data_IF_506253886690
#
_entry.id   IF_506253886690
#
_cell.length_a   1.000
_cell.length_b   1.000
_cell.length_c   1.000
_cell.angle_alpha   90.00
_cell.angle_beta   90.00
_cell.angle_gamma   90.00
#
_symmetry.space_group_name_H-M   'P 1'
#
loop_
_entity.id
_entity.type
_entity.pdbx_description
1 polymer ?
#
# COMPACT_ATOMS: atom_id res chain seq x y z
N UNK A 1 14.32 -29.03 -25.45
CA UNK A 1 14.67 -29.67 -27.24
C UNK A 1 14.06 -28.12 -28.11
N UNK A 2 14.64 -27.41 -28.09
CA UNK A 2 14.35 -25.62 -28.99
C UNK A 2 15.83 -25.23 -29.66
N UNK A 3 15.85 -25.34 -30.75
CA UNK A 3 16.90 -24.91 -31.45
C UNK A 3 17.58 -23.47 -32.02
N UNK A 4 18.53 -23.20 -31.72
CA UNK A 4 20.03 -22.01 -32.04
C UNK A 4 19.82 -22.49 -33.67
N UNK A 5 19.59 -21.21 -34.10
CA UNK A 5 20.06 -20.66 -35.06
C UNK A 5 21.23 -19.47 -35.50
N UNK A 6 22.44 -20.06 -35.54
CA UNK A 6 23.50 -19.21 -35.82
C UNK A 6 23.62 -18.92 -37.25
N UNK A 7 24.25 -17.84 -37.83
CA UNK A 7 24.87 -17.61 -39.10
C UNK A 7 25.55 -15.99 -38.59
N UNK A 8 26.58 -16.02 -39.53
CA UNK A 8 27.94 -15.91 -39.08
C UNK A 8 28.64 -14.06 -39.54
N UNK A 9 29.79 -13.80 -39.63
CA UNK A 9 30.51 -12.84 -40.08
C UNK A 9 30.24 -10.71 -40.21
N UNK A 10 31.24 -10.61 -40.24
CA UNK A 10 32.69 -9.92 -40.42
C UNK A 10 33.00 -8.26 -39.42
N UNK A 11 34.45 -8.63 -39.44
CA UNK A 11 35.18 -7.70 -38.64
C UNK A 11 35.72 -6.53 -39.76
N UNK A 12 35.31 -5.31 -39.20
CA UNK A 12 36.49 -4.19 -39.43
C UNK A 12 36.51 -3.37 -38.77
N UNK A 13 37.99 -3.19 -38.24
CA UNK A 13 38.58 -2.20 -36.93
C UNK A 13 38.80 -0.76 -37.97
N UNK A 14 38.70 0.58 -37.55
CA UNK A 14 39.50 1.56 -38.06
C UNK A 14 39.75 2.75 -36.44
N UNK A 15 41.21 3.19 -36.74
CA UNK A 15 41.30 3.84 -35.35
C UNK A 15 40.78 5.55 -35.23
N UNK A 16 40.98 5.90 -34.23
CA UNK A 16 41.02 7.52 -33.90
C UNK A 16 42.66 7.52 -33.86
N UNK A 17 42.75 9.20 -34.31
CA UNK A 17 43.55 9.74 -33.39
C UNK A 17 43.19 11.22 -33.44
N UNK A 18 43.65 12.33 -31.93
CA UNK A 18 43.37 12.95 -30.78
C UNK A 18 43.94 14.37 -30.94
N UNK A 19 44.00 15.14 -30.79
CA UNK A 19 42.95 16.61 -30.62
C UNK A 19 43.97 17.42 -30.58
N UNK A 20 43.31 19.23 -31.19
CA UNK A 20 43.69 20.19 -30.95
C UNK A 20 42.77 21.23 -30.70
N UNK A 21 43.36 22.14 -29.25
CA UNK A 21 42.67 23.02 -28.60
C UNK A 21 43.68 24.77 -29.77
N UNK A 22 43.23 25.56 -29.85
CA UNK A 22 42.84 26.74 -28.38
C UNK A 22 41.78 27.65 -29.05
N UNK A 23 41.48 28.40 -27.68
CA UNK A 23 41.07 29.62 -27.21
C UNK A 23 40.36 30.52 -28.26
N UNK A 24 39.33 31.42 -27.49
CA UNK A 24 39.26 32.42 -28.36
C UNK A 24 37.98 32.90 -27.27
N UNK A 25 37.84 33.67 -26.06
CA UNK A 25 36.83 34.51 -25.74
C UNK A 25 35.73 35.05 -25.93
N UNK A 26 34.43 34.72 -25.75
CA UNK A 26 33.04 35.63 -25.87
C UNK A 26 32.36 35.65 -24.98
N UNK A 27 31.83 36.80 -24.57
CA UNK A 27 30.37 37.41 -23.73
C UNK A 27 29.65 35.66 -22.45
N UNK A 28 30.02 36.36 -21.64
CA UNK A 28 29.15 35.45 -21.11
C UNK A 28 27.48 35.91 -20.83
N UNK A 29 26.53 35.77 -21.77
CA UNK A 29 24.95 35.91 -21.30
C UNK A 29 24.64 34.38 -20.74
N UNK A 30 23.52 34.88 -19.93
CA UNK A 30 23.32 33.80 -18.69
C UNK A 30 22.68 32.06 -19.51
N UNK A 31 23.64 31.47 -19.57
CA UNK A 31 23.45 29.75 -19.68
C UNK A 31 22.72 29.02 -18.99
N UNK A 32 21.22 29.14 -19.56
CA UNK A 32 20.05 28.20 -19.22
C UNK A 32 20.94 26.57 -18.86
N UNK A 33 20.50 26.29 -17.53
CA UNK A 33 20.73 25.04 -17.15
C UNK A 33 19.74 23.97 -18.17
N UNK A 34 20.72 22.88 -18.75
CA UNK A 34 19.94 21.87 -19.50
C UNK A 34 18.91 21.36 -18.44
N UNK A 35 17.83 21.25 -18.18
CA UNK A 35 16.75 20.99 -17.61
C UNK A 35 15.09 21.09 -18.48
N UNK A 36 15.81 20.57 -19.68
CA UNK A 36 14.30 20.44 -20.38
C UNK A 36 14.87 19.46 -21.21
N UNK A 37 15.01 18.43 -21.15
CA UNK A 37 15.19 17.00 -21.86
C UNK A 37 13.76 16.47 -21.23
N UNK A 38 12.75 16.60 -22.00
CA UNK A 38 11.57 15.39 -22.21
C UNK A 38 11.90 13.86 -22.01
N UNK A 39 12.57 13.27 -21.30
CA UNK A 39 13.18 12.01 -21.53
C UNK A 39 11.79 11.02 -21.32
N UNK A 40 11.36 10.94 -22.59
CA UNK A 40 9.87 10.17 -22.27
C UNK A 40 10.40 8.26 -21.95
N UNK A 41 11.20 8.63 -21.01
CA UNK A 41 12.29 7.15 -20.69
C UNK A 41 10.77 6.05 -20.61
N UNK A 42 10.76 5.33 -21.42
CA UNK A 42 9.65 4.14 -21.07
C UNK A 42 9.39 3.75 -19.84
N UNK A 43 7.95 3.90 -19.63
CA UNK A 43 7.83 4.01 -18.13
C UNK A 43 8.41 2.51 -17.62
N UNK A 44 9.06 2.26 -16.17
CA UNK A 44 9.33 1.19 -15.49
C UNK A 44 8.67 1.11 -14.11
N UNK A 45 8.06 -0.09 -13.57
CA UNK A 45 7.65 -0.35 -12.41
C UNK A 45 6.69 -1.41 -12.31
N UNK A 46 6.23 -1.39 -11.20
CA UNK A 46 5.13 -2.25 -10.52
C UNK A 46 4.65 -1.81 -9.16
N UNK A 47 3.02 -1.77 -9.16
CA UNK A 47 2.80 -1.82 -7.86
C UNK A 47 1.60 -2.81 -7.56
N UNK A 48 1.26 -3.54 -6.78
CA UNK A 48 0.17 -3.96 -5.87
C UNK A 48 -0.69 -3.77 -4.73
N UNK A 49 -1.76 -3.65 -4.40
CA UNK A 49 -2.42 -2.99 -3.58
C UNK A 49 -3.57 -3.66 -3.13
N UNK A 50 -3.97 -3.78 -1.66
CA UNK A 50 -5.52 -4.22 -1.15
C UNK A 50 -6.48 -3.40 -0.48
N UNK A 51 -7.49 -3.68 -0.67
CA UNK A 51 -8.29 -3.08 0.05
C UNK A 51 -9.17 -3.89 0.82
N UNK A 52 -9.03 -4.42 2.08
CA UNK A 52 -9.13 -5.49 2.91
C UNK A 52 -8.73 -6.72 2.92
N UNK A 53 -8.86 -7.23 3.92
CA UNK A 53 -8.55 -8.84 4.16
C UNK A 53 -10.27 -9.03 5.18
N UNK A 54 -11.13 -9.81 4.45
CA UNK A 54 -11.99 -9.90 5.46
C UNK A 54 -13.30 -10.26 4.68
N UNK A 55 -14.46 -9.68 4.72
CA UNK A 55 -15.64 -10.36 4.24
C UNK A 55 -16.47 -9.27 2.44
N UNK A 56 -15.92 -9.52 1.92
CA UNK A 56 -16.27 -8.12 0.75
C UNK A 56 -17.84 -9.30 0.36
N UNK A 57 -18.53 -8.47 0.14
CA UNK A 57 -19.65 -8.81 -0.36
C UNK A 57 -20.28 -8.46 -2.22
N UNK A 58 -20.83 -9.00 -2.57
CA UNK A 58 -20.77 -9.40 -4.43
C UNK A 58 -21.73 -7.77 -4.36
N UNK A 59 -22.67 -7.19 -3.30
CA UNK A 59 -23.10 -6.14 -4.00
C UNK A 59 -21.57 -5.57 -4.40
N UNK A 60 -20.92 -5.29 -3.24
CA UNK A 60 -19.79 -4.08 -3.22
C UNK A 60 -18.77 -4.15 -3.94
N UNK A 61 -18.42 -5.69 -4.39
CA UNK A 61 -17.02 -5.80 -5.14
C UNK A 61 -16.94 -4.71 -5.84
N UNK A 62 -17.97 -4.35 -6.98
CA UNK A 62 -17.21 -3.42 -7.42
C UNK A 62 -16.71 -2.07 -7.24
N UNK A 63 -16.96 -1.77 -6.00
CA UNK A 63 -16.42 -0.21 -5.47
C UNK A 63 -15.15 -0.51 -5.18
N UNK A 64 -14.87 -1.85 -3.92
CA UNK A 64 -13.45 -2.28 -3.81
C UNK A 64 -12.36 -2.54 -5.04
N UNK A 65 -13.10 -3.29 -6.14
CA UNK A 65 -12.24 -3.53 -7.35
C UNK A 65 -12.00 -1.62 -8.16
N UNK A 66 -13.06 -0.55 -7.78
CA UNK A 66 -12.37 0.59 -8.50
C UNK A 66 -11.96 1.26 -7.77
N UNK A 67 -11.35 1.46 -6.24
CA UNK A 67 -10.84 1.78 -5.39
C UNK A 67 -9.16 1.06 -5.66
N UNK A 68 -9.10 -0.37 -5.82
CA UNK A 68 -7.84 -0.43 -5.85
C UNK A 68 -7.44 -0.16 -7.72
N UNK A 69 -8.31 0.04 -8.52
CA UNK A 69 -8.00 0.26 -9.66
C UNK A 69 -7.01 1.94 -9.79
N UNK A 70 -8.00 2.55 -8.97
CA UNK A 70 -7.81 3.96 -8.63
C UNK A 70 -6.36 3.92 -8.25
N UNK A 71 -6.18 3.36 -7.21
CA UNK A 71 -5.13 3.73 -6.58
C UNK A 71 -3.44 2.90 -7.42
N UNK A 72 -3.79 2.06 -7.69
CA UNK A 72 -3.18 1.61 -8.78
C UNK A 72 -2.48 2.56 -10.07
N UNK A 73 -3.67 3.31 -10.50
CA UNK A 73 -3.27 3.84 -11.22
C UNK A 73 -2.59 5.00 -10.63
N UNK A 74 -2.51 6.15 -9.84
CA UNK A 74 -2.37 6.94 -8.97
C UNK A 74 -0.74 6.64 -8.94
N UNK A 75 -0.53 5.82 -8.51
CA UNK A 75 1.21 4.95 -8.18
C UNK A 75 1.77 4.76 -9.24
N UNK A 76 1.13 4.33 -10.37
CA UNK A 76 1.74 4.35 -11.83
C UNK A 76 2.25 5.56 -12.26
N UNK A 77 1.49 6.47 -12.21
CA UNK A 77 1.22 8.17 -12.27
C UNK A 77 2.31 8.57 -11.74
N UNK A 78 2.80 8.01 -10.66
CA UNK A 78 3.52 8.45 -10.02
C UNK A 78 5.41 7.98 -10.76
N UNK A 79 5.04 6.71 -10.80
CA UNK A 79 6.56 5.86 -11.04
C UNK A 79 6.55 6.94 -12.42
N UNK A 80 6.14 6.98 -13.29
CA UNK A 80 5.63 7.67 -14.67
C UNK A 80 6.77 8.94 -14.68
N UNK A 81 6.05 9.41 -14.00
CA UNK A 81 7.00 10.75 -13.33
C UNK A 81 8.18 10.15 -13.03
N UNK A 82 8.94 9.69 -12.42
CA UNK A 82 10.17 9.62 -12.25
C UNK A 82 10.27 9.47 -10.65
N UNK A 83 8.70 9.28 -10.10
CA UNK A 83 9.19 9.19 -8.46
C UNK A 83 9.76 8.43 -8.05
N UNK A 84 10.00 8.10 -6.55
CA UNK A 84 10.76 7.20 -6.10
C UNK A 84 9.63 6.35 -5.77
N UNK A 85 10.17 4.95 -4.78
CA UNK A 85 8.80 4.08 -4.85
C UNK A 85 8.31 3.86 -4.06
N UNK A 86 8.75 5.65 -2.57
CA UNK A 86 8.19 5.33 -1.30
C UNK A 86 6.77 6.59 -1.58
N UNK A 87 7.00 7.30 -3.02
CA UNK A 87 6.14 8.53 -2.77
C UNK A 87 4.90 7.81 -4.25
N UNK A 88 5.69 6.98 -4.74
CA UNK A 88 4.44 6.01 -5.44
C UNK A 88 3.38 5.29 -4.56
N UNK A 89 4.46 4.79 -4.04
CA UNK A 89 3.55 3.88 -2.79
C UNK A 89 2.60 4.49 -1.89
N UNK A 90 3.28 6.06 -1.14
CA UNK A 90 1.77 6.50 -0.73
C UNK A 90 1.15 7.37 -1.18
N UNK A 91 1.21 7.74 -2.90
CA UNK A 91 0.14 8.09 -3.48
C UNK A 91 -0.74 7.23 -3.60
N UNK A 92 -1.00 5.84 -3.82
CA UNK A 92 -1.61 4.33 -3.49
C UNK A 92 -2.35 4.82 -2.44
N UNK A 93 -1.77 5.01 -1.21
CA UNK A 93 -2.23 4.43 -0.10
C UNK A 93 -3.58 5.94 0.18
N UNK A 94 -2.66 6.90 -0.63
CA UNK A 94 -3.66 8.69 0.05
C UNK A 94 -4.94 8.22 -1.11
N UNK A 95 -4.74 7.48 -2.40
CA UNK A 95 -5.66 7.33 -3.17
C UNK A 95 -7.17 6.01 -2.41
N UNK A 96 -6.73 5.27 -1.50
CA UNK A 96 -6.91 4.52 -0.70
C UNK A 96 -7.47 5.11 0.66
N UNK A 97 -7.23 5.77 1.38
CA UNK A 97 -7.71 6.40 2.30
C UNK A 97 -8.89 7.46 1.75
N UNK A 98 -9.25 8.11 0.52
CA UNK A 98 -10.01 9.02 0.53
C UNK A 98 -10.55 7.99 -0.77
N UNK A 99 -11.63 7.30 -0.43
CA UNK A 99 -12.53 6.78 -1.16
C UNK A 99 -13.89 7.52 -0.89
N UNK A 100 -13.67 8.47 -2.21
CA UNK A 100 -14.50 8.95 -2.69
C UNK A 100 -15.32 8.08 -3.80
N UNK A 101 -16.55 7.93 -3.57
CA UNK A 101 -17.41 7.28 -4.46
C UNK A 101 -17.88 7.79 -5.51
N UNK A 102 -17.40 7.72 -6.89
CA UNK A 102 -18.02 8.65 -8.00
C UNK A 102 -19.10 7.93 -8.30
N UNK A 103 -19.87 7.48 -8.14
CA UNK A 103 -21.13 7.49 -8.69
C UNK A 103 -21.43 7.95 -9.76
N UNK A 104 -21.63 6.88 -11.04
CA UNK A 104 -21.34 6.95 -13.01
C UNK A 104 -22.48 8.34 -12.77
N UNK A 105 -22.45 9.76 -13.03
CA UNK A 105 -23.35 10.69 -13.16
C UNK A 105 -22.46 11.49 -13.71
N UNK A 106 -21.08 11.53 -14.03
CA UNK A 106 -20.48 12.73 -14.74
C UNK A 106 -19.56 11.93 -15.74
N UNK A 107 -19.98 11.18 -16.46
CA UNK A 107 -19.03 10.00 -17.67
C UNK A 107 -19.57 10.99 -19.13
N UNK A 108 -20.59 11.93 -18.72
CA UNK A 108 -21.64 12.79 -19.88
C UNK A 108 -21.22 14.13 -19.66
N UNK A 109 -20.51 14.64 -19.90
CA UNK A 109 -19.90 16.10 -19.86
C UNK A 109 -18.36 16.43 -20.38
N UNK A 110 -18.75 16.16 -22.04
CA UNK A 110 -17.61 16.65 -22.18
C UNK A 110 -17.33 18.35 -21.94
N UNK A 111 -16.88 18.56 -21.26
CA UNK A 111 -16.68 19.90 -20.77
C UNK A 111 -15.10 20.36 -21.28
N UNK A 112 -14.69 21.00 -22.62
CA UNK A 112 -14.07 21.40 -23.42
C UNK A 112 -13.85 23.10 -22.45
N UNK A 113 -12.24 22.71 -22.00
CA UNK A 113 -11.82 23.86 -21.03
C UNK A 113 -10.57 23.77 -21.48
N UNK A 114 -10.35 24.46 -22.38
CA UNK A 114 -8.77 24.99 -23.13
C UNK A 114 -8.11 25.61 -21.59
N UNK A 115 -6.79 25.29 -21.21
CA UNK A 115 -6.03 25.85 -19.64
C UNK A 115 -4.72 25.84 -21.15
N UNK A 116 -4.50 26.68 -21.58
CA UNK A 116 -2.93 26.47 -22.50
C UNK A 116 -1.87 26.65 -21.07
N UNK A 117 -0.99 26.16 -21.52
CA UNK A 117 0.29 25.99 -20.98
C UNK A 117 0.52 27.38 -19.89
N UNK A 118 0.82 27.39 -18.58
CA UNK A 118 1.84 28.40 -17.93
C UNK A 118 1.66 28.23 -16.52
N UNK A 119 2.70 28.05 -15.19
CA UNK A 119 2.85 27.45 -13.74
C UNK A 119 3.34 26.18 -13.42
N UNK A 120 4.48 26.36 -13.31
CA UNK A 120 5.49 25.43 -12.33
C UNK A 120 4.83 26.30 -10.89
N UNK A 121 5.47 24.82 -10.75
CA UNK A 121 5.07 25.41 -9.03
C UNK A 121 3.99 25.33 -8.19
N UNK A 122 3.33 24.71 -8.09
CA UNK A 122 2.50 24.84 -6.59
C UNK A 122 0.89 24.49 -6.68
N UNK A 123 1.28 23.10 -5.79
CA UNK A 123 -0.21 23.11 -4.82
C UNK A 123 -1.56 22.02 -5.97
N UNK A 124 -1.96 20.93 -5.40
CA UNK A 124 -2.90 20.01 -5.90
C UNK A 124 -3.99 20.54 -5.32
N UNK A 125 -4.33 21.72 -4.91
CA UNK A 125 -4.96 22.65 -3.63
C UNK A 125 -6.84 22.95 -4.39
N UNK A 126 -6.98 23.17 -5.61
CA UNK A 126 -7.73 24.50 -5.96
C UNK A 126 -8.99 24.02 -6.92
N UNK A 127 -8.67 22.69 -8.00
CA UNK A 127 -10.24 22.52 -8.67
C UNK A 127 -10.81 21.24 -8.43
N UNK A 128 -11.33 21.04 -6.57
CA UNK A 128 -11.55 20.03 -6.38
C UNK A 128 -13.20 20.35 -5.89
N UNK A 129 -13.46 21.77 -5.11
CA UNK A 129 -14.58 22.13 -3.88
C UNK A 129 -15.88 21.91 -4.18
N UNK A 130 -15.95 21.92 -5.74
CA UNK A 130 -17.44 22.18 -6.31
C UNK A 130 -17.99 20.63 -6.55
N UNK A 131 -17.24 19.63 -6.95
CA UNK A 131 -17.63 18.70 -7.15
C UNK A 131 -17.65 17.93 -5.75
N UNK A 132 -16.65 18.17 -4.62
CA UNK A 132 -16.79 17.21 -3.36
C UNK A 132 -17.81 17.00 -2.78
N UNK A 133 -18.59 18.31 -2.59
CA UNK A 133 -19.50 18.04 -1.97
C UNK A 133 -20.98 16.85 -2.34
N UNK A 134 -20.35 16.60 -3.08
CA UNK A 134 -21.91 15.35 -3.53
C UNK A 134 -20.97 13.88 -3.84
N UNK A 135 -19.56 14.03 -3.63
CA UNK A 135 -18.36 12.50 -3.96
C UNK A 135 -17.80 12.65 -2.62
N UNK A 136 -18.16 13.27 -1.61
CA UNK A 136 -17.78 12.64 -0.42
C UNK A 136 -18.13 11.40 0.81
N UNK A 137 -18.96 10.96 0.24
CA UNK A 137 -19.55 9.72 0.49
C UNK A 137 -19.18 8.14 -0.04
N UNK A 138 -17.67 8.01 0.62
CA UNK A 138 -17.81 6.30 0.79
C UNK A 138 -16.97 5.54 2.08
N UNK A 139 -18.18 4.58 1.95
CA UNK A 139 -17.80 3.50 3.21
C UNK A 139 -16.84 2.71 3.11
N UNK A 140 -16.03 2.33 1.80
CA UNK A 140 -15.66 0.70 1.89
C UNK A 140 -14.31 1.32 2.18
N UNK A 141 -13.61 1.65 2.37
CA UNK A 141 -12.16 1.78 3.54
C UNK A 141 -11.74 1.64 4.86
N UNK A 142 -11.83 1.53 5.77
CA UNK A 142 -11.55 1.42 7.38
C UNK A 142 -9.65 1.97 7.26
N UNK A 143 -10.03 3.12 6.60
CA UNK A 143 -8.54 3.76 7.05
C UNK A 143 -8.72 5.44 6.25
N UNK A 144 -8.04 6.33 7.32
CA UNK A 144 -8.39 7.97 6.61
C UNK A 144 -9.71 7.74 7.10
N UNK A 145 -10.76 9.04 5.98
CA UNK A 145 -11.92 9.49 6.18
C UNK A 145 -12.96 8.01 6.30
N UNK A 146 -14.14 8.05 6.50
CA UNK A 146 -14.75 6.86 7.45
C UNK A 146 -14.25 5.69 7.83
N UNK A 147 -13.20 5.91 8.65
CA UNK A 147 -12.30 4.80 9.52
C UNK A 147 -13.34 4.75 10.85
N UNK A 148 -13.20 3.27 11.16
CA UNK A 148 -14.15 2.92 12.53
C UNK A 148 -14.34 3.72 13.63
N UNK A 149 -15.39 3.87 14.28
CA UNK A 149 -15.42 5.29 15.64
C UNK A 149 -15.12 4.00 16.85
N UNK A 150 -14.15 4.27 17.66
CA UNK A 150 -13.68 4.13 18.73
C UNK A 150 -14.96 4.10 20.02
N UNK A 151 -14.73 3.68 20.82
CA UNK A 151 -15.98 3.46 21.99
C UNK A 151 -16.49 5.00 22.33
N UNK A 152 -15.43 6.04 22.40
CA UNK A 152 -15.43 7.54 22.66
C UNK A 152 -16.43 8.08 21.03
N UNK A 153 -16.45 7.62 20.66
CA UNK A 153 -17.36 7.80 18.77
C UNK A 153 -16.42 8.61 18.10
N UNK A 154 -14.79 8.68 18.37
CA UNK A 154 -13.88 9.11 17.69
C UNK A 154 -12.98 8.33 16.70
N UNK A 155 -12.70 8.72 15.79
CA UNK A 155 -11.80 8.40 14.85
C UNK A 155 -10.05 8.41 14.93
N UNK A 156 -9.83 7.29 15.40
CA UNK A 156 -7.80 7.16 16.03
C UNK A 156 -7.56 6.22 14.59
N UNK A 157 -6.42 6.77 13.61
CA UNK A 157 -6.31 5.43 12.41
C UNK A 157 -4.54 5.18 13.04
N UNK A 158 -4.05 4.24 12.43
CA UNK A 158 -3.15 3.65 12.21
C UNK A 158 -2.13 3.65 11.09
N UNK A 159 -1.02 3.47 10.98
CA UNK A 159 -0.67 3.94 9.26
C UNK A 159 1.36 3.73 9.51
N UNK A 160 2.19 3.13 8.31
CA UNK A 160 3.38 2.77 8.65
C UNK A 160 3.81 2.52 6.81
N UNK A 161 5.15 3.13 6.92
CA UNK A 161 5.59 2.90 5.78
C UNK A 161 7.17 2.53 5.78
N UNK A 162 7.60 1.69 4.93
CA UNK A 162 9.05 1.68 4.66
C UNK A 162 9.75 1.83 3.85
N UNK A 163 10.94 1.89 3.30
CA UNK A 163 11.66 2.77 2.09
C UNK A 163 13.14 0.87 2.04
N UNK A 164 12.75 0.44 0.72
CA UNK A 164 13.73 -0.88 0.86
C UNK A 164 15.27 -0.46 0.54
N UNK A 165 15.40 0.77 0.01
CA UNK A 165 16.53 1.38 -0.25
C UNK A 165 17.53 1.64 0.92
N UNK A 166 16.69 2.71 1.78
CA UNK A 166 17.62 2.99 2.96
C UNK A 166 17.09 2.63 4.21
N UNK A 167 16.10 1.05 4.41
CA UNK A 167 15.70 0.73 5.61
C UNK A 167 15.04 1.53 6.00
N UNK A 168 14.67 2.92 5.99
CA UNK A 168 14.22 3.93 7.08
C UNK A 168 12.04 3.16 7.42
N UNK A 169 12.20 3.44 8.03
CA UNK A 169 10.59 3.41 8.30
C UNK A 169 9.87 4.61 8.76
N UNK A 170 8.68 4.66 9.15
CA UNK A 170 8.24 5.86 9.56
C UNK A 170 6.52 5.60 10.12
N UNK A 171 5.84 5.70 11.24
CA UNK A 171 4.82 5.19 11.36
C UNK A 171 4.08 6.45 12.59
N UNK A 172 2.79 6.04 12.33
CA UNK A 172 1.84 6.53 13.62
C UNK A 172 0.88 5.93 14.12
N UNK A 173 0.10 6.06 15.25
CA UNK A 173 -0.50 4.97 16.29
C UNK A 173 -1.79 5.87 16.58
N UNK A 174 -2.94 5.96 16.76
CA UNK A 174 -3.99 6.49 17.37
C UNK A 174 -4.27 7.55 17.03
N UNK A 175 -3.35 8.40 15.68
CA UNK A 175 -3.64 9.55 15.80
C UNK A 175 -5.30 9.67 15.05
N UNK A 176 -5.64 10.94 15.36
CA UNK A 176 -6.74 11.88 15.39
C UNK A 176 -6.46 12.58 14.17
N UNK A 177 -7.61 13.47 14.03
CA UNK A 177 -7.61 14.57 13.48
C UNK A 177 -6.81 14.78 11.84
N UNK A 178 -6.36 13.91 11.78
CA UNK A 178 -5.52 13.57 9.87
C UNK A 178 -6.29 12.81 9.01
N UNK A 179 -6.08 13.43 7.71
CA UNK A 179 -7.23 13.07 6.84
C UNK A 179 -6.46 11.78 6.46
N UNK A 180 -5.09 11.49 5.81
CA UNK A 180 -3.90 11.18 5.52
C UNK A 180 -3.07 10.27 6.53
N UNK A 181 -3.13 9.55 7.14
CA UNK A 181 -2.36 9.26 8.22
C UNK A 181 -0.59 8.84 7.54
N UNK A 182 -0.78 8.28 6.55
CA UNK A 182 0.37 7.73 5.56
C UNK A 182 1.06 8.75 5.16
N UNK A 183 0.45 10.33 5.16
CA UNK A 183 1.49 11.38 4.91
C UNK A 183 2.50 11.75 5.77
N UNK A 184 1.81 11.12 6.84
CA UNK A 184 2.67 11.66 8.58
C UNK A 184 3.37 10.54 8.65
N UNK A 185 3.48 9.43 8.48
CA UNK A 185 4.26 8.30 7.84
C UNK A 185 5.65 8.56 7.40
N UNK A 186 5.04 8.68 6.00
CA UNK A 186 5.88 9.05 5.02
C UNK A 186 6.90 10.18 5.08
N UNK A 187 6.53 10.94 5.91
CA UNK A 187 7.06 12.59 6.30
C UNK A 187 8.15 12.17 7.47
N UNK A 188 7.58 11.20 8.59
CA UNK A 188 8.39 10.51 9.57
C UNK A 188 9.64 9.87 8.89
N UNK A 189 9.62 9.46 8.21
CA UNK A 189 10.58 8.66 7.19
C UNK A 189 11.46 9.57 6.16
N UNK A 190 10.79 10.64 5.74
CA UNK A 190 11.82 11.69 5.11
C UNK A 190 12.48 12.43 6.01
N UNK A 191 11.94 12.70 7.08
CA UNK A 191 12.58 13.47 7.81
C UNK A 191 14.28 12.84 8.86
N UNK A 192 13.76 11.08 9.05
CA UNK A 192 14.71 10.21 9.38
C UNK A 192 16.20 9.84 8.16
N UNK A 193 15.30 10.12 6.97
CA UNK A 193 16.35 10.03 6.20
C UNK A 193 17.41 11.42 6.19
N UNK A 194 16.86 12.78 6.36
CA UNK A 194 17.90 13.78 6.62
C UNK A 194 18.75 13.81 7.88
N UNK A 195 19.36 12.59 8.42
CA UNK A 195 19.95 12.29 9.85
C UNK A 195 19.67 12.75 10.26
N UNK A 196 20.36 12.92 11.71
CA UNK A 196 20.55 13.36 13.07
C UNK A 196 20.11 14.63 13.02
N UNK A 197 18.98 15.18 13.87
CA UNK A 197 18.46 16.48 15.03
C UNK A 197 19.41 17.26 15.62
N UNK A 198 19.01 18.17 15.55
CA UNK A 198 20.06 18.85 16.76
C UNK A 198 20.48 18.20 18.33
N UNK A 199 21.66 18.59 18.09
CA UNK A 199 22.33 18.12 19.39
C UNK A 199 22.77 16.28 19.16
N UNK A 200 22.75 15.78 17.93
CA UNK A 200 23.07 14.48 17.56
C UNK A 200 21.86 13.36 17.77
N UNK A 201 20.27 14.08 17.98
CA UNK A 201 19.55 13.19 18.55
C UNK A 201 19.15 12.39 16.71
N UNK A 202 18.30 11.10 17.16
CA UNK A 202 17.68 10.53 16.60
C UNK A 202 16.17 11.02 16.03
N UNK A 203 16.20 11.42 14.91
CA UNK A 203 14.05 11.11 14.54
C UNK A 203 13.38 10.12 14.97
N UNK A 204 12.35 10.23 15.53
CA UNK A 204 11.52 9.54 16.06
C UNK A 204 11.21 9.03 14.31
N UNK A 205 10.75 7.27 14.61
CA UNK A 205 9.97 6.85 13.64
C UNK A 205 8.88 6.45 14.24
N UNK A 206 8.34 6.80 15.04
CA UNK A 206 7.10 5.98 15.60
C UNK A 206 6.58 7.21 16.47
N UNK A 207 5.28 8.00 16.40
CA UNK A 207 4.26 8.85 17.09
C UNK A 207 3.47 8.25 17.44
N UNK A 208 2.41 8.50 18.16
CA UNK A 208 1.61 8.18 18.71
C UNK A 208 0.24 9.94 18.92
N UNK A 209 -0.76 9.54 19.13
CA UNK A 209 -1.73 10.14 19.74
C UNK A 209 -1.88 11.77 19.48
N UNK A 210 -2.03 12.42 20.38
CA UNK A 210 -1.87 13.94 20.55
C UNK A 210 -0.50 14.59 19.64
N UNK A 211 0.15 13.37 20.15
CA UNK A 211 2.16 13.87 19.87
C UNK A 211 2.20 13.65 18.35
N UNK A 212 1.73 13.28 17.87
CA UNK A 212 1.48 12.89 16.62
C UNK A 212 0.87 13.78 15.45
N UNK A 213 -0.40 13.93 15.92
CA UNK A 213 -0.93 15.19 15.38
C UNK A 213 -0.49 16.58 15.12
N UNK A 214 0.03 16.97 16.26
CA UNK A 214 0.81 18.11 16.79
C UNK A 214 1.87 18.27 15.63
N UNK A 215 2.86 17.02 15.98
CA UNK A 215 4.09 17.13 15.05
C UNK A 215 3.62 17.11 13.64
N UNK A 216 2.71 16.73 13.18
CA UNK A 216 2.24 16.43 11.90
C UNK A 216 1.90 18.27 11.21
N UNK A 217 0.79 18.65 12.00
CA UNK A 217 0.48 20.06 11.79
C UNK A 217 1.99 21.32 11.67
N UNK A 218 2.98 20.92 12.84
CA UNK A 218 4.13 22.05 12.52
C UNK A 218 5.08 21.71 11.51
N UNK A 219 4.73 19.95 10.82
CA UNK A 219 5.31 19.69 9.28
C UNK A 219 4.57 20.20 8.07
N UNK A 220 3.35 21.03 8.46
CA UNK A 220 2.52 21.63 7.30
C UNK A 220 1.66 20.41 6.85
N UNK A 221 1.51 19.14 7.66
CA UNK A 221 0.13 18.42 6.72
C UNK A 221 -0.86 19.02 7.60
N UNK A 222 -1.77 19.15 6.63
CA UNK A 222 -3.64 19.93 7.10
C UNK A 222 -4.15 19.34 8.14
N UNK A 223 -4.46 19.74 9.35
CA UNK A 223 -5.20 19.35 10.92
C UNK A 223 -6.77 18.95 9.58
N UNK A 224 -7.45 18.06 9.67
CA UNK A 224 -9.07 17.63 9.77
C UNK A 224 -9.74 17.38 11.02
N UNK A 225 -10.87 18.68 10.75
CA UNK A 225 -12.10 18.56 11.74
C UNK A 225 -12.45 16.75 11.97
N UNK A 226 -13.02 16.23 13.22
CA UNK A 226 -13.50 14.85 13.17
C UNK A 226 -14.81 14.62 12.87
N UNK A 227 -15.58 16.18 12.61
CA UNK A 227 -16.71 15.90 11.68
C UNK A 227 -16.44 15.77 10.27
N UNK A 228 -15.50 15.94 9.78
CA UNK A 228 -14.96 15.54 8.60
C UNK A 228 -14.86 14.39 8.00
N UNK A 229 -14.25 13.93 9.14
CA UNK A 229 -13.57 12.80 9.27
C UNK A 229 -14.14 11.70 9.26
N UNK A 230 -15.63 11.58 10.10
CA UNK A 230 -16.61 10.60 10.72
C UNK A 230 -17.84 10.75 8.87
N UNK A 231 -18.02 9.90 8.38
CA UNK A 231 -18.97 10.24 7.10
C UNK A 231 -20.19 9.69 7.47
N UNK A 232 -21.57 9.31 7.61
CA UNK A 232 -22.59 9.55 8.01
C UNK A 232 -22.71 7.65 8.17
N UNK A 233 -21.95 7.26 7.04
CA UNK A 233 -22.26 5.13 7.11
C UNK A 233 -21.35 5.14 8.84
N UNK A 234 -19.95 6.06 8.68
CA UNK A 234 -19.08 5.43 9.85
C UNK A 234 -20.41 5.62 10.86
N UNK A 235 -20.68 6.70 11.07
CA UNK A 235 -21.36 7.33 12.81
C UNK A 235 -22.60 5.84 12.75
N UNK A 236 -23.63 5.99 11.54
CA UNK A 236 -24.68 4.85 11.70
C UNK A 236 -23.85 3.63 12.15
N UNK A 237 -23.14 3.16 11.28
CA UNK A 237 -22.48 2.07 11.66
C UNK A 237 -22.00 2.26 13.46
N UNK A 238 -21.31 2.88 13.59
CA UNK A 238 -20.69 3.24 15.24
C UNK A 238 -22.12 2.95 16.10
N UNK A 239 -23.47 3.76 15.50
CA UNK A 239 -24.49 3.46 16.37
C UNK A 239 -25.00 2.08 16.89
N UNK A 240 -24.91 1.20 15.26
CA UNK A 240 -25.66 0.22 15.44
C UNK A 240 -24.77 -0.65 16.42
N UNK A 241 -23.55 -0.57 16.57
CA UNK A 241 -22.24 -1.07 17.39
C UNK A 241 -22.34 -0.91 18.86
N UNK A 242 -22.64 0.07 19.19
CA UNK A 242 -23.02 0.73 20.70
C UNK A 242 -23.86 0.00 20.98
N UNK A 243 -25.39 0.30 20.00
CA UNK A 243 -26.43 -0.16 20.97
C UNK A 243 -26.74 -1.77 20.75
N UNK A 244 -25.39 -2.76 20.59
CA UNK A 244 -25.50 -4.58 20.30
C UNK A 244 -24.97 -4.43 21.77
N UNK A 245 -23.77 -3.91 21.86
CA UNK A 245 -22.79 -4.33 23.17
C UNK A 245 -23.69 -3.74 24.04
N UNK A 246 -24.87 -2.57 24.55
CA UNK A 246 -25.28 -2.22 25.26
C UNK A 246 -26.11 -3.09 25.90
N UNK A 247 -26.90 -4.08 24.57
CA UNK A 247 -28.02 -5.13 24.76
C UNK A 247 -27.13 -6.41 25.44
N UNK A 248 -25.64 -6.03 24.91
CA UNK A 248 -25.16 -7.82 25.62
C UNK A 248 -24.38 -7.46 26.70
N UNK A 249 -24.18 -6.66 27.22
CA UNK A 249 -23.95 -6.03 28.77
C UNK A 249 -25.11 -6.17 29.77
N UNK A 250 -26.46 -5.73 28.93
CA UNK A 250 -27.84 -6.12 29.91
C UNK A 250 -28.01 -7.47 30.03
N UNK A 251 -27.53 -8.15 28.80
CA UNK A 251 -27.85 -9.63 29.21
C UNK A 251 -26.79 -10.62 30.27
N UNK A 252 -26.00 -10.26 30.53
CA UNK A 252 -24.69 -10.66 31.33
C UNK A 252 -25.10 -10.61 32.61
N UNK A 253 -25.17 -8.91 32.86
CA UNK A 253 -25.62 -8.96 34.59
C UNK A 253 -27.47 -8.88 34.99
N UNK A 254 -27.91 -10.09 33.83
CA UNK A 254 -28.92 -11.10 34.03
C UNK A 254 -28.93 -11.74 35.02
N UNK A 255 -28.26 -12.41 35.91
CA UNK A 255 -28.16 -13.81 36.87
C UNK A 255 -29.57 -14.43 36.20
N UNK A 256 -29.66 -15.23 35.37
CA UNK A 256 -30.34 -17.03 35.38
C UNK A 256 -29.72 -18.06 34.69
N UNK A 257 -29.40 -18.53 35.68
CA UNK A 257 -28.54 -19.69 35.63
C UNK A 257 -29.22 -21.31 35.60
N UNK A 258 -30.33 -20.75 34.66
CA UNK A 258 -31.02 -22.73 33.93
C UNK A 258 -30.93 -22.31 32.94
N UNK A 259 -30.55 -23.22 31.48
CA UNK A 259 -30.90 -23.90 30.46
C UNK A 259 -29.75 -23.27 29.58
N UNK A 260 -28.33 -23.96 29.71
CA UNK A 260 -27.50 -24.21 28.28
C UNK A 260 -27.64 -25.02 27.26
N UNK A 261 -28.63 -24.73 26.71
CA UNK A 261 -28.81 -25.16 25.98
C UNK A 261 -29.28 -24.33 24.15
N UNK A 262 -28.19 -24.14 23.52
CA UNK A 262 -28.95 -23.96 21.83
C UNK A 262 -29.32 -22.47 21.76
N UNK A 263 -28.41 -21.78 21.34
CA UNK A 263 -28.57 -20.51 20.67
C UNK A 263 -27.35 -20.83 19.47
N UNK A 264 -27.38 -21.44 18.61
CA UNK A 264 -26.91 -21.06 17.29
C UNK A 264 -27.89 -21.32 16.27
N UNK A 265 -27.98 -19.76 16.19
CA UNK A 265 -29.26 -19.26 15.09
C UNK A 265 -28.92 -17.85 14.89
N UNK A 266 -28.57 -18.08 13.78
CA UNK A 266 -28.48 -16.42 13.06
C UNK A 266 -27.52 -15.69 13.09
N UNK A 267 -26.10 -15.69 13.30
CA UNK A 267 -24.79 -14.71 13.10
C UNK A 267 -25.30 -14.25 11.67
N UNK A 268 -25.62 -15.09 10.24
CA UNK A 268 -25.38 -14.94 9.31
C UNK A 268 -26.57 -13.64 8.96
N UNK A 269 -25.72 -12.48 8.91
CA UNK A 269 -26.09 -11.59 8.19
C UNK A 269 -25.41 -9.86 8.34
N UNK A 270 -25.11 -9.62 9.46
CA UNK A 270 -24.70 -8.23 9.63
C UNK A 270 -23.44 -8.12 10.76
N UNK A 271 -22.80 -9.45 10.77
CA UNK A 271 -21.65 -9.08 12.06
C UNK A 271 -20.18 -9.34 11.30
N UNK A 272 -19.94 -8.89 10.10
CA UNK A 272 -18.09 -8.94 9.77
C UNK A 272 -18.19 -7.34 9.87
N UNK A 273 -17.43 -7.17 11.14
CA UNK A 273 -16.60 -5.80 11.48
C UNK A 273 -15.55 -5.36 10.43
N UNK A 274 -16.21 -4.49 9.24
CA UNK A 274 -14.96 -3.94 8.37
C UNK A 274 -13.93 -3.60 8.88
N UNK A 275 -13.03 -4.96 8.39
CA UNK A 275 -11.51 -5.33 8.77
C UNK A 275 -10.52 -4.93 7.18
N UNK A 276 -11.32 -3.76 6.98
CA UNK A 276 -10.92 -3.26 5.43
C UNK A 276 -9.64 -2.12 5.78
N UNK A 277 -9.06 -2.91 6.04
CA UNK A 277 -7.47 -2.48 6.09
C UNK A 277 -6.73 -2.02 4.62
N UNK A 278 -6.27 -0.89 4.02
CA UNK A 278 -5.36 -0.78 3.05
C UNK A 278 -4.21 -1.08 3.08
N UNK A 279 -3.59 -1.35 2.03
CA UNK A 279 -2.32 -1.28 1.72
C UNK A 279 -1.75 -1.11 0.32
N UNK A 280 -0.30 -0.96 -0.21
CA UNK A 280 0.26 -1.41 -1.22
C UNK A 280 2.10 -1.33 -0.67
N UNK A 281 2.35 -2.10 -2.06
CA UNK A 281 3.72 -2.45 -2.29
C UNK A 281 4.25 -2.14 -3.44
N UNK A 282 5.42 -1.26 -3.57
CA UNK A 282 5.82 -0.81 -5.21
C UNK A 282 7.08 -0.74 -5.40
N UNK A 283 7.05 -1.44 -6.95
CA UNK A 283 9.24 -1.59 -7.14
C UNK A 283 8.87 -0.30 -8.52
N UNK A 284 10.16 0.20 -7.82
CA UNK A 284 10.62 1.25 -9.15
C UNK A 284 11.56 0.88 -10.37
N UNK A 285 11.96 1.54 -10.97
CA UNK A 285 12.61 0.92 -12.85
C UNK A 285 13.93 0.60 -11.89
N UNK A 286 14.70 1.22 -10.59
CA UNK A 286 15.71 0.88 -10.50
C UNK A 286 15.47 -0.51 -9.53
N UNK A 287 14.26 -1.12 -9.41
CA UNK A 287 14.27 -2.25 -8.34
C UNK A 287 14.17 -2.15 -6.92
N UNK A 288 14.07 -0.69 -6.41
CA UNK A 288 13.89 -0.15 -5.15
C UNK A 288 12.73 -0.44 -4.79
N UNK A 289 12.00 -1.08 -3.33
CA UNK A 289 11.09 -1.55 -3.34
C UNK A 289 10.46 -0.83 -2.07
N UNK A 290 9.45 -0.48 -1.87
CA UNK A 290 8.58 0.56 -0.89
C UNK A 290 7.39 -0.28 -0.15
N UNK A 291 6.84 -0.42 0.87
CA UNK A 291 5.78 -0.96 0.72
C UNK A 291 4.93 0.29 2.40
N UNK A 292 3.71 0.22 2.33
CA UNK A 292 2.53 0.82 3.21
C UNK A 292 1.42 0.32 3.80
N UNK A 293 1.02 0.65 4.65
CA UNK A 293 -0.21 -0.10 5.25
C UNK A 293 -1.21 1.37 6.06
N UNK A 294 -2.49 1.85 5.73
CA UNK A 294 -2.95 1.99 6.86
C UNK A 294 -4.69 2.11 7.16
N UNK A 295 -4.93 1.89 8.98
CA UNK A 295 -5.95 1.34 9.14
C UNK A 295 -6.91 2.47 10.04
N UNK A 296 -7.80 2.03 10.29
CA UNK A 296 -8.73 2.60 11.51
C UNK A 296 -8.74 2.23 12.30
N UNK A 297 -8.49 0.47 12.18
CA UNK A 297 -8.26 -0.64 13.70
C UNK A 297 -9.65 -0.97 13.62
N UNK A 298 -10.34 -1.59 14.77
CA UNK A 298 -11.31 -2.30 15.22
C UNK A 298 -12.36 -1.65 15.63
N UNK A 299 -13.95 -1.55 15.11
CA UNK A 299 -14.86 -0.80 15.03
C UNK A 299 -15.07 -1.05 16.65
N UNK A 300 -15.37 0.19 17.85
CA UNK A 300 -15.85 0.05 19.31
C UNK A 300 -13.97 -0.27 19.81
N UNK A 301 -13.23 -0.63 19.32
CA UNK A 301 -11.79 -0.14 19.57
C UNK A 301 -11.93 0.64 21.13
N UNK A 302 -11.28 0.03 22.31
CA UNK A 302 -10.78 1.28 23.39
C UNK A 302 -9.98 2.71 22.65
N UNK A 303 -9.93 3.82 23.18
CA UNK A 303 -9.73 4.91 23.11
C UNK A 303 -7.62 4.34 23.16
N UNK A 304 -7.10 4.84 22.21
CA UNK A 304 -5.64 4.54 22.34
C UNK A 304 -4.94 3.12 21.65
N UNK A 305 -6.26 2.45 21.75
CA UNK A 305 -5.46 1.02 21.27
C UNK A 305 -5.18 1.27 19.71
N UNK A 306 -3.73 0.77 19.17
CA UNK A 306 -2.97 0.36 18.24
C UNK A 306 -3.10 -0.80 17.66
N UNK A 307 -3.30 -0.77 16.08
CA UNK A 307 -2.90 -2.12 15.53
C UNK A 307 -2.20 -2.41 14.96
N UNK A 308 -1.61 -3.54 13.64
CA UNK A 308 -1.14 -3.91 13.37
C UNK A 308 -0.20 -3.18 12.57
N UNK A 309 -1.06 -1.95 12.15
CA UNK A 309 -0.72 -0.79 10.63
C UNK A 309 0.44 0.19 11.37
N UNK A 310 0.39 0.24 12.51
CA UNK A 310 1.56 1.26 13.66
C UNK A 310 2.46 0.24 13.73
N UNK A 311 2.84 -0.93 14.01
CA UNK A 311 3.85 -1.77 14.30
C UNK A 311 4.38 -2.51 13.74
N UNK A 312 5.82 -1.87 13.81
CA UNK A 312 7.04 -1.78 12.86
C UNK A 312 7.38 -3.55 12.57
N UNK A 313 7.71 -4.04 11.25
CA UNK A 313 7.45 -6.01 11.02
C UNK A 313 6.36 -6.23 10.82
N UNK A 314 5.20 -5.44 11.61
CA UNK A 314 3.75 -6.26 11.33
C UNK A 314 2.85 -6.13 10.03
N UNK A 315 2.84 -4.84 10.28
CA UNK A 315 1.61 -3.86 9.41
C UNK A 315 2.63 -4.16 7.54
N UNK A 316 3.55 -3.50 7.42
CA UNK A 316 4.46 -3.65 6.38
C UNK A 316 5.65 -3.92 6.66
N UNK A 317 6.26 -4.06 5.39
CA UNK A 317 7.84 -4.11 5.46
C UNK A 317 8.67 -4.28 4.48
N UNK A 318 9.69 -3.72 4.14
CA UNK A 318 10.21 -3.16 2.63
C UNK A 318 11.95 -3.59 2.78
N UNK A 319 12.45 -4.38 1.57
CA UNK A 319 13.81 -4.66 2.00
C UNK A 319 14.48 -4.93 0.94
N UNK A 320 15.41 -4.19 -0.01
CA UNK A 320 16.14 -4.00 -1.04
C UNK A 320 17.29 -5.59 -0.66
N UNK A 321 17.49 -6.02 -2.08
CA UNK A 321 18.52 -7.64 -1.77
C UNK A 321 19.73 -7.08 -1.47
N UNK A 322 20.29 -7.54 -0.91
CA UNK A 322 21.77 -7.01 0.12
C UNK A 322 22.41 -8.40 0.07
N UNK A 323 23.49 -8.80 0.60
CA UNK A 323 24.92 -10.06 0.86
C UNK A 323 23.56 -11.30 1.17
N UNK A 324 22.94 -10.71 2.27
CA UNK A 324 22.13 -11.26 3.23
C UNK A 324 20.31 -12.42 2.78
N UNK A 325 20.41 -10.79 1.67
CA UNK A 325 18.82 -11.30 0.87
C UNK A 325 18.99 -11.21 -0.71
N UNK A 326 19.04 -12.35 -1.17
CA UNK A 326 19.02 -12.74 -2.60
C UNK A 326 18.36 -11.56 -3.38
N UNK A 327 16.53 -11.66 -2.93
CA UNK A 327 15.75 -11.13 -3.47
C UNK A 327 15.34 -9.65 -2.64
N UNK A 328 14.73 -8.29 -3.80
CA UNK A 328 14.38 -7.23 -2.90
C UNK A 328 12.82 -7.48 -2.74
N UNK A 329 12.11 -7.32 -1.56
CA UNK A 329 10.70 -7.72 -0.93
C UNK A 329 10.07 -6.64 -0.47
N UNK A 330 9.03 -6.97 -0.65
CA UNK A 330 7.76 -5.97 -0.50
C UNK A 330 6.91 -6.56 -0.06
N UNK A 331 6.34 -6.38 1.61
CA UNK A 331 5.07 -6.69 2.35
C UNK A 331 3.80 -5.64 2.91
N UNK A 332 2.48 -6.10 2.85
CA UNK A 332 1.82 -5.42 3.52
C UNK A 332 0.45 -6.35 3.44
N UNK A 333 -0.31 -5.83 5.32
CA UNK A 333 -0.73 -7.04 5.78
C UNK A 333 -2.39 -6.36 6.32
N UNK A 334 -3.18 -7.17 6.05
CA UNK A 334 -4.26 -6.54 6.67
C UNK A 334 -5.09 -7.62 7.39
N UNK A 335 -6.32 -7.40 8.24
CA UNK A 335 -7.47 -8.62 9.14
C UNK A 335 -7.03 -8.23 10.43
N UNK A 336 -7.19 -9.57 11.43
CA UNK A 336 -7.20 -8.86 12.62
C UNK A 336 -5.66 -8.63 13.40
N UNK A 337 -5.84 -7.36 13.85
CA UNK A 337 -4.50 -6.73 14.02
C UNK A 337 -3.67 -7.64 15.13
N UNK A 338 -4.73 -8.06 16.16
CA UNK A 338 -3.80 -8.82 16.76
C UNK A 338 -2.80 -9.97 16.70
N UNK A 339 -3.73 -10.59 15.77
CA UNK A 339 -3.29 -12.25 15.24
C UNK A 339 -1.56 -11.26 14.40
N UNK A 340 -1.79 -10.43 13.53
CA UNK A 340 -0.77 -10.18 12.72
C UNK A 340 0.49 -9.40 13.72
N UNK A 341 -0.13 -8.52 14.87
CA UNK A 341 1.23 -8.63 15.67
C UNK A 341 1.64 -10.03 16.53
N UNK A 342 0.82 -10.39 16.31
CA UNK A 342 1.74 -11.97 17.44
C UNK A 342 2.46 -12.54 16.57
N UNK A 343 2.40 -12.52 15.47
CA UNK A 343 3.31 -13.29 14.49
C UNK A 343 4.31 -12.20 13.30
N UNK A 344 4.71 -10.92 13.82
CA UNK A 344 5.10 -10.27 12.82
C UNK A 344 5.06 -10.56 11.66
N UNK A 345 3.82 -10.66 11.35
CA UNK A 345 3.56 -11.32 9.65
C UNK A 345 3.77 -10.63 8.40
N UNK A 346 4.36 -9.52 8.40
CA UNK A 346 4.75 -8.66 7.26
C UNK A 346 6.88 -8.85 7.05
N UNK A 347 7.45 -9.20 8.39
CA UNK A 347 8.66 -9.51 8.33
C UNK A 347 8.64 -11.13 7.80
N UNK A 348 8.04 -12.27 8.85
CA UNK A 348 7.86 -13.65 8.48
C UNK A 348 7.72 -13.54 7.20
N UNK A 349 6.82 -13.40 6.40
CA UNK A 349 6.81 -13.43 5.07
C UNK A 349 8.03 -12.82 3.62
N UNK A 350 8.31 -11.61 4.42
CA UNK A 350 9.51 -10.94 4.03
C UNK A 350 10.98 -12.05 3.69
N UNK A 351 10.93 -12.29 4.98
CA UNK A 351 11.98 -13.65 5.50
C UNK A 351 11.68 -14.62 4.71
N UNK A 352 10.71 -14.81 4.74
CA UNK A 352 10.37 -16.93 3.51
C UNK A 352 10.58 -16.63 2.07
N UNK A 353 10.57 -15.42 1.57
CA UNK A 353 10.02 -14.93 0.39
C UNK A 353 11.77 -14.94 -0.69
N UNK A 354 12.69 -15.18 0.54
CA UNK A 354 14.22 -15.13 0.22
C UNK A 354 14.40 -16.80 -0.16
N UNK A 355 13.63 -17.91 -0.24
CA UNK A 355 13.48 -18.58 -0.69
C UNK A 355 13.33 -18.84 -2.32
N UNK A 356 13.84 -20.13 -2.73
CA UNK A 356 13.65 -20.02 -4.46
C UNK A 356 12.62 -19.81 -5.16
N UNK A 357 11.48 -20.88 -4.37
CA UNK A 357 9.89 -20.49 -4.83
C UNK A 357 9.35 -19.92 -3.93
N UNK A 358 8.84 -18.82 -4.58
CA UNK A 358 8.24 -17.78 -3.76
C UNK A 358 6.75 -17.90 -3.74
N UNK A 359 5.85 -19.50 -3.96
CA UNK A 359 4.22 -19.52 -3.70
C UNK A 359 4.21 -20.43 -2.50
N UNK A 360 5.71 -21.33 -2.76
CA UNK A 360 5.60 -22.59 -1.73
C UNK A 360 6.07 -21.73 -0.35
N UNK A 361 7.04 -21.20 -0.47
CA UNK A 361 7.07 -20.12 0.48
C UNK A 361 6.47 -19.27 1.47
N UNK A 362 5.73 -18.63 0.47
CA UNK A 362 4.41 -17.66 1.18
C UNK A 362 3.42 -18.85 1.45
N UNK A 363 3.22 -20.17 1.03
CA UNK A 363 2.18 -21.01 1.63
C UNK A 363 2.45 -21.35 2.77
N UNK A 364 4.05 -22.40 3.05
CA UNK A 364 4.32 -22.40 4.35
C UNK A 364 4.46 -21.50 5.36
N UNK A 365 4.85 -20.26 5.16
CA UNK A 365 4.71 -19.17 5.98
C UNK A 365 3.64 -19.12 6.84
N UNK A 366 2.54 -19.09 5.75
CA UNK A 366 0.82 -18.48 6.21
C UNK A 366 0.27 -19.94 7.21
N UNK A 367 0.93 -21.03 6.43
CA UNK A 367 0.38 -22.28 6.92
C UNK A 367 1.00 -22.31 9.01
N UNK A 368 2.42 -22.43 8.69
CA UNK A 368 3.43 -22.69 9.69
C UNK A 368 3.77 -21.68 10.45
N UNK A 369 3.72 -20.71 10.48
CA UNK A 369 3.77 -19.03 11.14
C UNK A 369 2.82 -18.04 10.92
N UNK A 370 1.72 -17.95 10.46
CA UNK A 370 0.67 -17.77 10.65
C UNK A 370 -0.84 -18.34 11.14
N UNK A 371 -1.55 -19.62 10.53
CA UNK A 371 -2.48 -20.44 10.98
C UNK A 371 -2.01 -21.51 12.55
N UNK A 372 -1.26 -21.77 12.39
CA UNK A 372 -0.43 -22.80 13.19
C UNK A 372 0.52 -22.22 14.23
N UNK A 373 0.56 -21.09 14.38
CA UNK A 373 1.40 -20.39 15.34
C UNK A 373 1.03 -20.58 16.41
N UNK A 374 2.30 -20.79 17.32
CA UNK A 374 1.73 -21.76 18.80
C UNK A 374 1.98 -19.41 19.66
N UNK A 375 1.75 -18.68 18.93
CA UNK A 375 1.51 -17.85 19.69
C UNK A 375 0.00 -17.36 19.23
N UNK A 376 -0.77 -17.82 18.31
CA UNK A 376 -1.94 -17.82 17.99
C UNK A 376 -3.35 -18.93 18.44
N UNK A 377 -2.34 -20.27 19.17
CA UNK A 377 -2.90 -21.38 20.14
C UNK A 377 -4.26 -21.40 20.57
N UNK A 378 -4.39 -20.53 21.01
CA UNK A 378 -5.60 -19.75 21.88
C UNK A 378 -6.89 -19.43 20.56
N UNK A 379 -6.65 -19.06 19.84
CA UNK A 379 -7.83 -18.01 18.86
C UNK A 379 -8.50 -19.34 18.16
N UNK A 380 -9.52 -19.65 17.80
CA UNK A 380 -10.69 -20.60 17.46
C UNK A 380 -10.34 -20.41 15.78
N UNK A 381 -10.05 -19.01 15.18
CA UNK A 381 -9.95 -18.54 14.01
C UNK A 381 -8.86 -17.31 13.84
N UNK A 382 -8.16 -18.07 12.92
CA UNK A 382 -6.65 -16.67 12.44
C UNK A 382 -7.01 -16.16 11.19
N UNK A 383 -7.58 -15.06 11.49
CA UNK A 383 -7.81 -14.04 10.39
C UNK A 383 -6.95 -13.23 10.22
N UNK A 384 -6.42 -12.95 8.73
CA UNK A 384 -5.46 -12.36 8.07
C UNK A 384 -5.16 -12.43 6.54
N UNK A 385 -4.48 -11.54 5.81
CA UNK A 385 -4.38 -11.25 4.67
C UNK A 385 -3.08 -10.73 4.49
N UNK A 386 -1.96 -11.37 2.91
CA UNK A 386 -1.13 -10.39 2.79
C UNK A 386 -1.01 -10.41 1.38
N UNK A 387 -0.54 -8.94 0.97
CA UNK A 387 0.25 -8.54 -0.61
C UNK A 387 1.91 -8.83 -0.48
N UNK A 388 2.34 -9.72 -1.17
CA UNK A 388 3.58 -9.72 -1.12
C UNK A 388 4.40 -9.70 -2.99
N UNK A 389 5.36 -8.84 -2.77
CA UNK A 389 6.35 -8.67 -4.04
C UNK A 389 7.68 -9.06 -3.70
N UNK A 390 8.20 -9.53 -4.66
CA UNK A 390 9.79 -10.20 -4.36
C UNK A 390 10.29 -9.60 -6.24
N UNK A 391 11.57 -8.85 -6.05
CA UNK A 391 11.82 -8.72 -7.65
C UNK A 391 13.43 -8.97 -7.47
N UNK A 392 14.37 -9.79 -8.61
CA UNK A 392 15.60 -9.45 -8.92
C UNK A 392 15.45 -9.22 -9.88
N UNK A 393 16.95 -8.42 -9.87
CA UNK A 393 17.75 -8.05 -11.04
C UNK A 393 18.18 -9.26 -12.61
N UNK A 394 17.47 -9.46 -13.35
CA UNK A 394 18.12 -10.35 -14.75
C UNK A 394 19.48 -10.38 -14.66
N UNK A 395 20.80 -10.93 -14.37
CA UNK A 395 21.72 -10.87 -15.25
C UNK A 395 21.83 -12.11 -16.17
N UNK A 396 21.66 -11.46 -17.54
CA UNK A 396 21.78 -12.18 -18.57
C UNK A 396 22.97 -12.55 -18.65
N UNK A 397 23.50 -14.20 -19.09
CA UNK A 397 24.79 -15.01 -19.41
C UNK A 397 25.41 -14.43 -20.39
N UNK A 398 25.07 -13.48 -21.27
CA UNK A 398 26.04 -12.54 -22.16
C UNK A 398 25.28 -10.88 -21.82
N UNK A 399 26.48 -10.23 -21.51
CA UNK A 399 26.23 -8.67 -21.15
C UNK A 399 25.82 -7.69 -22.24
N UNK A 400 24.66 -8.17 -23.06
CA UNK A 400 24.32 -6.85 -23.57
C UNK A 400 24.06 -5.88 -22.81
N UNK A 401 25.03 -4.70 -22.59
CA UNK A 401 24.73 -2.85 -21.62
C UNK A 401 23.85 -2.54 -21.67
N UNK A 402 22.77 -2.70 -22.53
CA UNK A 402 21.75 -1.43 -22.83
C UNK A 402 20.54 -2.25 -22.20
N UNK A 403 20.00 -3.43 -21.99
CA UNK A 403 18.66 -3.44 -21.52
C UNK A 403 18.59 -4.40 -20.12
N UNK A 404 18.31 -3.78 -18.56
CA UNK A 404 18.56 -4.17 -17.08
C UNK A 404 16.57 -4.40 -17.27
N UNK A 405 16.58 -5.70 -17.14
CA UNK A 405 15.17 -5.98 -17.01
C UNK A 405 15.19 -6.77 -15.09
N UNK A 406 13.97 -6.17 -14.83
CA UNK A 406 13.74 -6.76 -13.21
C UNK A 406 12.41 -7.87 -13.36
N UNK A 407 13.08 -8.62 -12.88
CA UNK A 407 11.81 -9.98 -13.17
C UNK A 407 10.81 -9.78 -11.69
N UNK A 408 9.77 -9.56 -11.23
CA UNK A 408 8.42 -8.97 -10.59
C UNK A 408 7.71 -10.05 -10.48
N UNK A 409 8.03 -10.76 -9.00
CA UNK A 409 7.09 -11.89 -8.61
C UNK A 409 6.08 -11.49 -7.77
N UNK A 410 4.95 -11.28 -7.92
CA UNK A 410 3.79 -10.80 -6.87
C UNK A 410 2.91 -12.25 -6.52
N UNK A 411 2.28 -12.12 -5.31
CA UNK A 411 1.26 -13.18 -4.78
C UNK A 411 0.78 -12.17 -3.56
N UNK A 412 -0.99 -12.27 -3.83
CA UNK A 412 -1.30 -12.30 -2.52
C UNK A 412 -2.11 -13.56 -1.71
N UNK A 413 -2.34 -13.73 -0.37
CA UNK A 413 -2.87 -14.70 0.52
C UNK A 413 -3.61 -14.17 1.49
N UNK A 414 -4.55 -14.97 1.93
CA UNK A 414 -5.57 -14.53 3.16
C UNK A 414 -5.92 -15.82 3.87
N UNK A 415 -6.34 -16.13 4.77
CA UNK A 415 -7.06 -16.42 5.72
C UNK A 415 -8.88 -16.15 6.03
N UNK A 416 -8.62 -15.16 5.34
CA UNK A 416 -10.06 -14.96 5.78
C UNK A 416 -11.07 -14.89 4.62
N UNK A 417 -12.34 -14.74 4.47
CA UNK A 417 -13.48 -15.40 3.53
C UNK A 417 -13.33 -14.60 1.54
N UNK A 418 -12.37 -13.72 2.04
CA UNK A 418 -11.77 -12.39 0.48
C UNK A 418 -10.96 -11.68 1.08
N UNK A 419 -10.26 -11.09 0.06
CA UNK A 419 -9.45 -9.90 0.21
C UNK A 419 -9.31 -9.27 -1.62
N UNK A 420 -9.39 -8.08 -1.54
CA UNK A 420 -9.66 -7.43 -2.76
C UNK A 420 -8.35 -7.12 -2.97
N UNK A 421 -7.91 -7.29 -4.24
CA UNK A 421 -6.62 -6.62 -4.72
C UNK A 421 -6.75 -6.01 -6.00
N UNK A 422 -5.82 -5.12 -6.39
CA UNK A 422 -5.71 -4.40 -7.62
C UNK A 422 -4.16 -4.81 -7.84
N UNK A 423 -3.70 -4.50 -9.14
CA UNK A 423 -2.26 -4.81 -9.34
C UNK A 423 -1.89 -3.85 -11.05
N UNK A 424 -0.68 -3.26 -11.33
CA UNK A 424 -0.75 -3.05 -12.43
C UNK A 424 0.89 -2.66 -13.18
N UNK A 425 1.54 -2.90 -13.39
CA UNK A 425 2.76 -1.95 -14.27
C UNK A 425 2.92 -1.42 -15.17
N UNK A 426 3.91 -0.52 -14.97
CA UNK A 426 3.96 0.83 -15.90
C UNK A 426 3.50 0.57 -17.29
N UNK A 427 4.17 -0.22 -17.73
CA UNK A 427 4.11 -0.77 -19.07
C UNK A 427 2.80 -1.51 -19.86
N UNK A 428 2.07 -1.97 -18.42
CA UNK A 428 1.10 -1.94 -18.66
C UNK A 428 -0.52 -0.90 -18.77
N UNK A 429 -0.59 -0.89 -19.58
CA UNK A 429 -2.15 0.43 -20.13
C UNK A 429 -3.01 0.29 -18.99
N UNK A 430 -3.56 -0.82 -18.44
CA UNK A 430 -4.69 -1.05 -17.72
C UNK A 430 -4.35 -1.91 -16.21
N UNK A 431 -4.92 -1.26 -15.05
CA UNK A 431 -4.85 -1.95 -13.58
C UNK A 431 -6.27 -2.84 -13.86
N UNK A 432 -5.17 -4.25 -13.37
CA UNK A 432 -6.07 -5.44 -12.69
C UNK A 432 -6.62 -5.57 -11.57
N UNK A 433 -7.73 -5.97 -11.46
CA UNK A 433 -8.49 -6.01 -10.10
C UNK A 433 -9.20 -7.45 -9.64
N UNK A 434 -9.03 -8.19 -8.42
CA UNK A 434 -9.72 -9.13 -8.29
C UNK A 434 -10.50 -9.39 -6.70
N UNK A 435 -11.63 -10.08 -6.49
CA UNK A 435 -11.59 -10.41 -5.19
C UNK A 435 -11.23 -11.98 -4.98
N UNK A 436 -10.24 -12.04 -4.46
CA UNK A 436 -9.82 -13.35 -3.94
C UNK A 436 -10.90 -13.99 -3.30
N UNK A 437 -10.89 -15.45 -3.01
CA UNK A 437 -12.03 -15.74 -2.19
C UNK A 437 -11.80 -16.98 -2.10
N UNK A 438 -12.08 -17.46 -0.65
CA UNK A 438 -11.63 -19.28 -0.33
C UNK A 438 -12.38 -19.84 -1.13
N UNK A 439 -11.55 -21.45 -1.63
CA UNK A 439 -12.41 -22.30 -2.16
C UNK A 439 -13.67 -23.21 -1.46
N UNK A 440 -14.16 -23.36 -2.60
CA UNK A 440 -15.63 -24.07 -1.78
C UNK A 440 -15.17 -25.01 -0.89
N UNK A 441 -15.71 -24.99 0.43
CA UNK A 441 -15.82 -25.84 0.97
C UNK A 441 -14.55 -25.93 2.06
N UNK A 442 -13.47 -24.36 2.06
CA UNK A 442 -13.21 -24.01 2.96
C UNK A 442 -13.55 -23.06 3.90
N UNK A 443 -12.72 -22.88 4.99
CA UNK A 443 -13.03 -22.38 6.56
C UNK A 443 -12.05 -21.64 6.45
N UNK A 444 -12.51 -20.30 6.91
CA UNK A 444 -12.35 -18.98 6.75
C UNK A 444 -11.54 -18.99 8.34
N UNK A 445 -9.99 -18.65 8.80
CA UNK A 445 -9.41 -19.00 10.37
C UNK A 445 -8.55 -20.11 9.96
N UNK A 446 -9.03 -21.38 9.16
CA UNK A 446 -8.13 -22.35 9.20
C UNK A 446 -7.97 -22.82 7.80
N UNK A 447 -8.44 -22.41 6.99
CA UNK A 447 -7.88 -22.38 5.67
C UNK A 447 -7.10 -21.66 5.10
N UNK A 448 -6.63 -21.27 4.21
CA UNK A 448 -6.09 -20.18 2.96
C UNK A 448 -6.05 -20.31 1.66
N UNK A 449 -6.27 -19.06 0.97
CA UNK A 449 -6.41 -19.09 -0.32
C UNK A 449 -4.97 -18.09 -0.56
N UNK A 450 -4.11 -19.07 -1.67
CA UNK A 450 -2.83 -18.02 -2.49
C UNK A 450 -3.08 -18.11 -3.99
N UNK A 451 -2.78 -16.57 -4.44
CA UNK A 451 -2.65 -16.55 -5.78
C UNK A 451 -1.36 -15.55 -6.22
N UNK A 452 -0.80 -15.31 -7.39
CA UNK A 452 0.00 -14.88 -8.09
C UNK A 452 0.61 -14.40 -9.37
N UNK A 453 1.14 -14.03 -9.93
CA UNK A 453 1.92 -14.27 -11.21
C UNK A 453 3.35 -13.60 -11.01
N UNK A 454 3.83 -13.02 -12.37
CA UNK A 454 5.00 -12.96 -12.78
C UNK A 454 4.73 -11.65 -13.75
N UNK A 455 6.02 -10.61 -13.82
CA UNK A 455 6.13 -9.32 -14.61
C UNK A 455 7.17 -9.27 -14.87
N UNK A 456 7.93 -8.72 -15.99
CA UNK A 456 9.05 -8.79 -16.40
C UNK A 456 8.88 -6.88 -16.71
N UNK A 457 9.88 -6.54 -15.98
CA UNK A 457 9.75 -5.03 -16.40
C UNK A 457 11.22 -4.36 -16.93
N UNK A 458 10.93 -4.61 -18.27
CA UNK A 458 12.03 -4.64 -19.35
C UNK A 458 12.23 -2.51 -19.23
N UNK A 459 13.62 -1.89 -18.63
CA UNK A 459 14.04 -0.91 -19.14
C UNK A 459 14.78 -0.91 -20.42
N UNK A 460 14.30 -0.09 -21.66
CA UNK A 460 14.60 0.11 -22.82
C UNK A 460 15.58 1.55 -22.94
N UNK A 461 16.04 1.32 -23.12
CA UNK A 461 17.19 3.30 -23.48
C UNK A 461 16.30 3.32 -24.83
N UNK A 462 15.75 4.84 -24.57
CA UNK A 462 15.37 5.88 -25.61
C UNK A 462 16.76 6.47 -26.63
N UNK A 463 16.48 5.29 -27.74
CA UNK A 463 17.38 5.60 -28.79
C UNK A 463 17.16 7.31 -29.33
N UNK A 464 18.03 7.72 -28.74
CA UNK A 464 18.16 9.32 -29.52
C UNK A 464 18.64 9.19 -30.80
N UNK A 465 17.78 8.94 -32.05
CA UNK A 465 17.70 8.69 -33.28
C UNK A 465 18.18 10.54 -33.85
#
# INVERSE_FOLDING_TARGET
>A
MWRVMETPLNCAEEQQPPPAFPASWSTVTPQESPADRNDKGNAVGFVLVHAGAGYHSESKAKEYKHVCKRACQRAVDRLKAGALAVDAVTAALVELEVSVCVTAALVELEVSVCVTAALVELEVSVCVTAALVELEDSPFTNAGMGSNLNLSGEIECDASIMDGKSLRYGAVGAVSGINNPVLVANRLLSEAQKGKLSAGRIPPCFLVGRGAHDWAVNHGIPPCPSEKMATKFSLSAYKRNKHKMELAEKVDTGFNHHSKKRRQASETENGSGLLDTVGAIVVDREGNVAAAVSSGGLAMKHPGRVGQAAHHGCGCWAENTSTLNPYSTAVSTSGCGEHLIRTMLARECSSAMQCEDAHQALLEAMQNKFISSPFLASEDCVLGGVIVLRCCRCSDAQPSPDIQAILVEFLWSHTTESMCVGYMSAQDGKAKTHISRLPPGAVAGQSLAIEGGVCRLVNTPTTVD
#
